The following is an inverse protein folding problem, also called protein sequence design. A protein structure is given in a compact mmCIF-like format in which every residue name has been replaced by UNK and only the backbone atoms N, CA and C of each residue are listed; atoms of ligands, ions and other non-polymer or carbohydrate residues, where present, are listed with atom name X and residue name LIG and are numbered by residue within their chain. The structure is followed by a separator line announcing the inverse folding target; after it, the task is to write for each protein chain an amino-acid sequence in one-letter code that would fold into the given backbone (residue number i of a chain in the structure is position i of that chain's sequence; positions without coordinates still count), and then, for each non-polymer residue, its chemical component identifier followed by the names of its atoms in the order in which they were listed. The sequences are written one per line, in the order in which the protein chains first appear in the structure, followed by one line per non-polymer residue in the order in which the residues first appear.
data_IF_211834870705
#
_entry.id   IF_211834870705
#
_cell.length_a   1.000
_cell.length_b   1.000
_cell.length_c   1.000
_cell.angle_alpha   90.00
_cell.angle_beta   90.00
_cell.angle_gamma   90.00
#
_symmetry.space_group_name_H-M   'P 1'
#
loop_
_entity.id
_entity.type
_entity.pdbx_description
1 polymer ?
#
# COMPACT_ATOMS: atom_id res chain seq x y z
N UNK A 1 24.94 -16.45 10.02
CA UNK A 1 23.82 -17.19 9.92
C UNK A 1 22.58 -16.07 8.98
N UNK A 2 22.17 -16.08 8.06
CA UNK A 2 21.63 -15.25 7.15
C UNK A 2 19.62 -15.82 7.58
N UNK A 3 19.52 -14.62 8.01
CA UNK A 3 17.80 -14.21 8.67
C UNK A 3 17.19 -14.49 7.21
N UNK A 4 16.28 -15.51 6.67
CA UNK A 4 15.45 -15.75 5.76
C UNK A 4 14.25 -14.56 6.35
N UNK A 5 14.43 -13.35 5.78
CA UNK A 5 13.30 -12.61 5.84
C UNK A 5 12.03 -13.25 5.13
N UNK A 6 10.94 -13.82 5.92
CA UNK A 6 9.74 -14.63 5.41
C UNK A 6 9.45 -13.55 4.46
N UNK A 7 8.72 -13.78 3.50
CA UNK A 7 8.00 -12.69 2.59
C UNK A 7 6.65 -13.52 2.94
N UNK A 8 6.08 -13.83 3.76
CA UNK A 8 4.67 -14.33 4.18
C UNK A 8 4.79 -12.84 5.29
N UNK A 9 3.89 -11.79 4.55
CA UNK A 9 2.92 -11.10 5.43
C UNK A 9 2.17 -12.02 6.12
N UNK A 10 2.34 -12.74 7.08
CA UNK A 10 1.11 -13.50 7.49
C UNK A 10 -0.39 -13.15 6.88
N UNK A 11 -0.88 -13.33 6.26
CA UNK A 11 -2.42 -12.83 5.53
C UNK A 11 -3.39 -12.72 6.54
N UNK A 12 -3.35 -13.63 8.12
CA UNK A 12 -4.29 -13.80 8.96
C UNK A 12 -4.37 -13.69 10.26
N UNK A 13 -3.06 -12.82 10.85
CA UNK A 13 -2.75 -12.86 12.53
C UNK A 13 -2.84 -11.11 12.73
N UNK A 14 -2.79 -10.48 11.74
CA UNK A 14 -3.10 -8.65 12.13
C UNK A 14 -4.17 -8.06 11.59
N UNK A 15 -5.26 -8.47 11.47
CA UNK A 15 -6.60 -7.92 10.50
C UNK A 15 -7.21 -7.96 11.53
N UNK A 16 -7.21 -7.74 12.72
CA UNK A 16 -8.65 -7.79 13.70
C UNK A 16 -8.00 -6.44 14.30
N UNK A 17 -6.74 -5.99 14.37
CA UNK A 17 -6.24 -4.72 15.03
C UNK A 17 -7.06 -3.42 14.14
N UNK A 18 -7.83 -2.91 14.65
CA UNK A 18 -9.00 -1.82 14.51
C UNK A 18 -7.91 -0.72 13.68
N UNK A 19 -7.43 -0.71 12.48
CA UNK A 19 -6.97 -0.30 11.50
C UNK A 19 -7.96 1.39 11.63
N UNK A 20 -8.89 1.66 11.94
CA UNK A 20 -9.52 2.54 12.45
C UNK A 20 -9.18 3.90 12.68
N UNK A 21 -8.12 3.74 14.04
CA UNK A 21 -7.69 4.87 14.98
C UNK A 21 -6.45 5.25 13.87
N UNK A 22 -5.50 4.48 12.93
CA UNK A 22 -4.16 4.89 12.79
C UNK A 22 -4.25 5.81 12.09
N UNK A 23 -3.29 6.92 12.51
CA UNK A 23 -3.26 7.92 12.07
C UNK A 23 -1.90 7.97 10.74
N UNK A 24 -0.84 7.31 11.63
CA UNK A 24 0.24 7.15 10.40
C UNK A 24 0.75 5.36 10.48
N UNK A 25 0.34 5.40 8.97
CA UNK A 25 1.32 4.26 8.58
C UNK A 25 2.60 4.25 7.81
N UNK A 26 3.96 3.19 8.59
CA UNK A 26 4.80 2.96 8.12
C UNK A 26 4.92 1.69 7.46
N UNK A 27 5.00 1.04 6.03
CA UNK A 27 5.34 0.01 5.66
C UNK A 27 6.52 -0.41 4.38
N UNK A 28 6.98 -1.57 5.13
CA UNK A 28 7.98 -2.22 3.89
C UNK A 28 7.16 -2.57 3.06
N UNK A 29 7.50 -2.34 1.75
CA UNK A 29 6.11 -3.25 0.59
C UNK A 29 7.35 -3.98 -0.48
N UNK A 30 7.51 -5.29 -0.54
CA UNK A 30 8.18 -6.16 -1.50
C UNK A 30 7.77 -6.01 -2.50
N UNK A 31 6.96 -4.98 -2.79
CA UNK A 31 6.49 -4.69 -4.56
C UNK A 31 5.53 -5.57 -4.96
N UNK A 32 5.28 -6.86 -4.20
CA UNK A 32 4.29 -7.77 -5.26
C UNK A 32 2.78 -8.15 -4.58
N UNK A 33 2.75 -6.93 -3.36
CA UNK A 33 2.10 -7.34 -2.14
C UNK A 33 1.27 -5.39 -2.43
N UNK A 34 1.12 -4.64 -3.02
CA UNK A 34 0.36 -3.81 -3.49
C UNK A 34 -0.83 -3.73 -2.56
N UNK A 35 -1.69 -5.15 -3.20
CA UNK A 35 -3.14 -5.57 -2.92
C UNK A 35 -3.51 -5.38 -1.26
N UNK A 36 -2.50 -5.97 -0.30
CA UNK A 36 -2.42 -5.45 1.02
C UNK A 36 -2.24 -4.19 1.14
N UNK A 37 -1.42 -3.58 0.92
CA UNK A 37 -1.55 -1.89 1.10
C UNK A 37 -3.31 -1.36 1.19
N UNK A 38 -3.52 -1.46 0.25
CA UNK A 38 -4.93 -1.05 -0.98
C UNK A 38 -6.22 -1.20 0.30
N UNK A 39 -6.31 -2.89 0.59
CA UNK A 39 -6.97 -3.32 1.71
C UNK A 39 -6.86 -2.43 3.16
N UNK A 40 -5.97 -2.17 3.16
CA UNK A 40 -5.32 -1.26 4.35
C UNK A 40 -5.64 -0.04 4.66
N UNK A 41 -5.28 0.75 3.20
CA UNK A 41 -5.60 2.01 3.22
C UNK A 41 -7.38 2.08 3.15
N UNK A 42 -8.10 1.66 2.50
CA UNK A 42 -9.66 1.21 2.34
C UNK A 42 -10.13 0.81 4.37
N UNK A 43 -9.54 0.25 4.52
CA UNK A 43 -9.97 -0.13 6.12
C UNK A 43 -10.02 1.33 7.12
N UNK A 44 -9.13 2.44 6.92
CA UNK A 44 -8.77 3.09 7.54
C UNK A 44 -9.58 4.44 7.09
N UNK A 45 -10.00 4.84 8.02
CA UNK A 45 -10.64 6.64 8.05
C UNK A 45 -9.78 7.30 8.34
N UNK A 46 -8.64 7.28 9.33
CA UNK A 46 -8.65 8.37 10.12
C UNK A 46 -7.00 8.30 9.98
N UNK A 47 -6.12 7.26 8.67
CA UNK A 47 -4.96 7.59 8.20
C UNK A 47 -4.96 9.18 7.18
N UNK A 48 -3.47 9.53 8.13
CA UNK A 48 -3.50 10.94 7.92
C UNK A 48 -1.38 10.85 6.79
N UNK A 49 -0.58 9.93 7.51
CA UNK A 49 0.70 9.83 6.82
C UNK A 49 0.93 8.20 6.33
N UNK A 50 1.19 8.13 5.28
CA UNK A 50 1.53 7.26 4.89
C UNK A 50 2.94 7.05 4.50
N UNK A 51 3.58 6.22 4.77
CA UNK A 51 5.14 6.04 4.07
C UNK A 51 5.39 4.75 3.51
N UNK A 52 5.52 4.62 2.39
CA UNK A 52 5.98 3.19 1.75
C UNK A 52 7.05 3.30 1.53
N UNK A 53 7.78 2.52 2.36
CA UNK A 53 9.71 1.75 1.71
C UNK A 53 9.59 0.82 0.94
N UNK A 54 9.27 1.06 -0.52
CA UNK A 54 10.10 -0.71 -1.16
C UNK A 54 10.80 -1.21 -0.83
N UNK A 55 11.15 -2.34 -0.78
CA UNK A 55 12.32 -3.15 -0.85
C UNK A 55 12.31 -4.36 -1.96
N UNK A 56 13.52 -4.76 -2.61
CA UNK A 56 13.58 -5.43 -3.43
C UNK A 56 13.42 -6.89 -2.83
N UNK A 57 12.25 -7.36 -3.45
CA UNK A 57 11.76 -9.10 -3.43
C UNK A 57 12.55 -9.93 -3.89
N UNK A 58 13.38 -10.83 -3.54
CA UNK A 58 14.62 -11.55 -4.20
C UNK A 58 13.72 -12.76 -4.12
N UNK A 59 12.72 -13.25 -3.44
CA UNK A 59 11.80 -14.59 -3.59
C UNK A 59 10.56 -14.22 -4.99
N UNK A 60 10.19 -13.31 -4.78
CA UNK A 60 8.44 -12.76 -5.61
C UNK A 60 9.05 -12.99 -7.44
N UNK A 61 9.03 -14.41 -7.71
CA UNK A 61 9.36 -14.54 -9.06
C UNK A 61 8.12 -14.13 -9.96
N UNK A 62 6.84 -14.34 -9.10
CA UNK A 62 5.57 -13.70 -9.46
C UNK A 62 5.62 -12.30 -9.23
N UNK A 63 6.04 -11.46 -10.84
CA UNK A 63 5.76 -10.94 -11.08
C UNK A 63 4.28 -10.34 -10.75
N UNK A 64 3.55 -9.64 -9.73
CA UNK A 64 2.40 -9.20 -10.01
C UNK A 64 2.33 -8.28 -11.57
N UNK A 65 1.11 -8.92 -12.24
CA UNK A 65 1.38 -8.78 -13.66
C UNK A 65 0.95 -7.46 -14.19
N UNK A 66 1.18 -6.60 -13.44
CA UNK A 66 0.51 -5.36 -13.43
C UNK A 66 -0.43 -5.42 -12.67
N UNK A 67 -1.10 -6.34 -12.37
CA UNK A 67 -2.68 -6.89 -11.86
C UNK A 67 -3.08 -7.03 -9.78
N UNK A 68 -2.43 -6.16 -9.91
CA UNK A 68 -3.11 -5.33 -8.26
C UNK A 68 -4.22 -5.25 -8.99
N UNK A 69 -5.53 -5.78 -8.52
CA UNK A 69 -6.82 -5.54 -8.83
C UNK A 69 -6.93 -4.12 -8.38
N UNK A 70 -7.49 -2.94 -9.41
CA UNK A 70 -8.05 -2.00 -8.66
C UNK A 70 -9.00 -2.37 -8.09
N UNK A 71 -9.26 -1.48 -6.80
CA UNK A 71 -10.35 -1.77 -5.65
C UNK A 71 -11.70 -1.21 -6.46
N UNK A 72 -13.10 -1.92 -6.07
CA UNK A 72 -14.19 -1.28 -6.12
C UNK A 72 -14.25 0.07 -5.47
N UNK A 73 -13.53 0.27 -4.57
CA UNK A 73 -13.85 1.39 -3.82
C UNK A 73 -13.30 2.54 -4.42
N UNK A 74 -14.11 3.69 -4.40
CA UNK A 74 -14.14 4.90 -5.37
C UNK A 74 -13.14 5.78 -3.92
N UNK A 75 -12.49 5.53 -3.06
CA UNK A 75 -11.95 6.10 -1.81
C UNK A 75 -11.14 5.39 -1.30
N UNK A 76 -9.91 5.83 -1.39
CA UNK A 76 -8.76 4.87 -0.39
C UNK A 76 -8.53 5.21 1.13
N UNK A 77 -8.90 6.78 0.92
CA UNK A 77 -8.74 7.59 2.35
C UNK A 77 -9.10 9.00 2.56
N UNK A 78 -10.25 9.21 3.10
CA UNK A 78 -10.69 10.65 3.44
C UNK A 78 -9.72 11.88 4.03
N UNK A 79 -9.26 10.76 4.55
CA UNK A 79 -7.84 11.90 5.87
C UNK A 79 -6.40 12.02 5.20
N UNK A 80 -6.00 10.79 4.32
CA UNK A 80 -4.70 10.90 3.83
C UNK A 80 -4.25 12.34 3.32
N UNK A 81 -3.46 12.92 4.70
CA UNK A 81 -2.44 14.21 4.04
C UNK A 81 -1.33 14.08 3.32
N UNK A 82 -0.38 13.09 3.77
CA UNK A 82 0.78 12.80 3.61
C UNK A 82 1.20 11.36 2.93
N UNK A 83 1.78 11.49 2.07
CA UNK A 83 2.37 9.87 1.05
C UNK A 83 3.58 10.51 0.63
N UNK A 84 4.41 9.32 1.17
CA UNK A 84 6.21 9.91 1.18
C UNK A 84 6.23 8.23 0.93
N UNK A 85 7.10 8.10 -0.47
CA UNK A 85 7.13 6.67 -1.12
C UNK A 85 8.81 6.68 -1.66
N UNK A 86 10.10 5.64 -1.05
CA UNK A 86 11.30 5.23 -1.13
C UNK A 86 11.35 3.75 -1.78
N UNK A 87 12.86 4.06 -2.46
CA UNK A 87 13.03 2.72 -2.88
C UNK A 87 11.89 2.38 -4.50
N UNK A 88 11.57 3.34 -5.20
CA UNK A 88 11.03 2.86 -6.63
C UNK A 88 11.90 3.16 -7.47
N UNK A 89 11.63 2.58 -8.38
CA UNK A 89 12.80 2.02 -9.59
C UNK A 89 12.00 2.75 -11.10
N UNK A 90 10.65 3.63 -10.76
CA UNK A 90 10.44 4.34 -11.82
C UNK A 90 9.69 2.85 -12.58
N UNK A 91 9.22 1.63 -12.77
CA UNK A 91 8.36 0.35 -13.18
C UNK A 91 7.21 1.24 -13.17
N UNK A 92 6.65 0.51 -14.57
CA UNK A 92 5.35 0.52 -15.08
C UNK A 92 4.47 0.62 -14.03
N UNK A 93 4.52 -0.67 -13.17
CA UNK A 93 3.51 -0.93 -12.12
C UNK A 93 3.87 -0.08 -10.59
N UNK A 94 4.92 0.33 -10.19
CA UNK A 94 5.01 1.34 -9.63
C UNK A 94 4.22 2.66 -9.58
N UNK A 95 4.09 3.19 -11.15
CA UNK A 95 3.96 4.26 -11.10
C UNK A 95 2.49 4.23 -11.28
N UNK A 96 1.72 3.14 -12.02
CA UNK A 96 0.28 2.94 -11.81
C UNK A 96 -0.51 2.70 -10.63
N UNK A 97 0.55 2.39 -9.38
CA UNK A 97 0.44 2.38 -8.29
C UNK A 97 0.20 3.63 -7.87
N UNK A 98 0.86 4.45 -7.69
CA UNK A 98 1.11 5.71 -7.75
C UNK A 98 0.33 6.89 -7.93
N UNK A 99 -0.11 6.72 -9.00
CA UNK A 99 -1.32 7.38 -10.08
C UNK A 99 -2.51 6.65 -9.45
N UNK A 100 -2.64 5.63 -9.10
CA UNK A 100 -4.19 4.97 -8.25
C UNK A 100 -4.18 5.76 -7.09
N UNK A 101 -3.47 5.49 -5.94
CA UNK A 101 -3.17 6.43 -5.02
C UNK A 101 -3.39 7.41 -4.95
N UNK A 102 -2.68 8.41 -5.45
CA UNK A 102 -3.29 10.12 -5.91
C UNK A 102 -4.54 10.30 -6.66
N UNK A 103 -4.91 9.13 -7.36
CA UNK A 103 -6.34 9.41 -7.84
C UNK A 103 -7.82 9.05 -7.21
N UNK A 104 -7.66 8.35 -6.17
CA UNK A 104 -8.04 7.95 -5.35
C UNK A 104 -8.12 8.33 -3.95
N UNK A 105 -7.76 9.65 -3.53
CA UNK A 105 -7.50 10.10 -2.46
C UNK A 105 -9.04 11.13 -1.90
N UNK A 106 -9.58 10.91 -0.85
CA UNK A 106 -10.82 11.18 -0.91
C UNK A 106 -10.63 12.69 -0.27
N UNK A 107 -10.05 13.61 -1.38
CA UNK A 107 -9.96 15.20 -0.95
C UNK A 107 -11.13 15.50 -1.72
N UNK A 108 -12.22 15.83 -1.35
CA UNK A 108 -13.29 16.70 -2.02
C UNK A 108 -13.03 17.65 -2.58
N UNK A 109 -12.21 17.86 -4.05
CA UNK A 109 -12.26 18.42 -4.71
C UNK A 109 -13.30 18.80 -5.78
N UNK A 110 -14.52 18.77 -5.20
CA UNK A 110 -15.86 19.37 -5.92
C UNK A 110 -15.59 20.63 -6.32
N UNK A 111 -14.64 20.96 -7.06
CA UNK A 111 -14.55 22.56 -7.64
C UNK A 111 -14.40 22.32 -8.96
#
# INVERSE_FOLDING_TARGET
MMMQVLCHISSALLLSLSFSEITKLDIECPGCQWRSLFGMLESSNKLEDLKIRKVDCITCRVHDDGRWRRTSSKCLSSSLARISVTGLKGLKDEMSMMKYILKHQCNDENN
#
